data_IF_886230040109
#
_entry.id   IF_886230040109
#
_cell.length_a   1.000
_cell.length_b   1.000
_cell.length_c   1.000
_cell.angle_alpha   90.00
_cell.angle_beta   90.00
_cell.angle_gamma   90.00
#
_symmetry.space_group_name_H-M   'P 1'
#
loop_
_entity.id
_entity.type
_entity.pdbx_description
1 polymer ?
#
# COMPACT_ATOMS: atom_id res chain seq x y z
N UNK A 1 3.66 2.13 5.86
CA UNK A 1 2.84 3.41 5.55
C UNK A 1 2.80 3.73 7.11
N UNK A 2 2.36 3.16 7.81
CA UNK A 2 2.39 3.94 9.15
C UNK A 2 3.97 4.35 10.28
N UNK A 3 4.62 3.87 9.30
CA UNK A 3 6.46 4.04 10.16
C UNK A 3 6.39 5.13 10.49
N UNK A 4 6.72 5.99 9.55
CA UNK A 4 7.13 7.32 10.23
C UNK A 4 6.07 8.45 9.72
N UNK A 5 6.67 9.43 10.48
CA UNK A 5 5.45 10.88 9.84
C UNK A 5 5.73 11.26 8.47
N UNK A 6 6.47 10.96 7.63
CA UNK A 6 7.17 11.60 6.68
C UNK A 6 5.40 10.42 5.55
N UNK A 7 5.63 9.69 5.40
CA UNK A 7 4.63 8.78 5.50
C UNK A 7 3.44 9.44 5.45
N UNK A 8 2.99 9.53 6.72
CA UNK A 8 2.00 9.93 7.39
C UNK A 8 1.34 10.97 6.26
N UNK A 9 2.53 12.25 6.25
CA UNK A 9 1.97 13.22 5.49
C UNK A 9 1.84 13.52 4.03
N UNK A 10 2.66 12.15 3.54
CA UNK A 10 2.07 11.86 1.99
C UNK A 10 1.06 11.76 1.97
N UNK A 11 0.48 10.78 2.90
CA UNK A 11 -0.96 9.78 2.75
C UNK A 11 -1.93 10.95 2.74
N UNK A 12 -1.65 12.26 3.93
CA UNK A 12 -3.01 13.47 4.15
C UNK A 12 -2.73 14.31 2.95
N UNK A 13 -1.71 14.46 1.95
CA UNK A 13 -1.80 15.06 1.66
C UNK A 13 -2.55 15.18 0.28
N UNK A 14 -3.71 15.94 -0.17
CA UNK A 14 -4.72 15.77 -0.88
C UNK A 14 -4.14 15.89 -2.85
N UNK A 15 -2.77 16.31 -2.72
CA UNK A 15 -2.39 16.17 -4.61
C UNK A 15 -1.98 14.41 -4.65
N UNK A 16 -2.06 13.83 -3.87
CA UNK A 16 -2.42 12.25 -4.27
C UNK A 16 -3.72 11.40 -3.95
N UNK A 17 -4.45 10.67 -5.23
CA UNK A 17 -5.38 10.24 -4.86
C UNK A 17 -4.69 8.14 -4.76
N UNK A 18 -5.16 8.17 -3.44
CA UNK A 18 -4.04 6.79 -2.96
C UNK A 18 -5.46 5.64 -2.81
N UNK A 19 -4.64 4.69 -3.74
CA UNK A 19 -5.66 3.33 -3.78
C UNK A 19 -4.67 2.10 -2.78
N UNK A 20 -6.02 1.32 -2.05
CA UNK A 20 -4.80 0.15 -1.90
C UNK A 20 -6.21 -1.02 -1.43
N UNK A 21 -6.05 -2.10 -1.81
CA UNK A 21 -7.25 -3.51 -1.90
C UNK A 21 -7.12 -3.21 -0.04
N UNK A 22 -8.43 -3.79 0.29
CA UNK A 22 -8.71 -3.90 1.40
C UNK A 22 -7.70 -5.20 2.19
N UNK A 23 -7.64 -5.91 1.46
CA UNK A 23 -6.30 -6.66 1.88
C UNK A 23 -5.08 -6.39 2.96
N UNK A 24 -4.65 -4.68 2.68
CA UNK A 24 -4.05 -4.47 3.48
C UNK A 24 -4.06 -3.92 4.63
N UNK A 25 -5.58 -3.68 4.92
CA UNK A 25 -6.04 -3.19 6.55
C UNK A 25 -6.22 -4.79 7.43
N UNK A 26 -6.83 -5.89 6.50
CA UNK A 26 -6.50 -6.42 7.32
C UNK A 26 -5.03 -7.22 7.43
N UNK A 27 -4.29 -6.85 7.23
CA UNK A 27 -3.00 -7.44 7.09
C UNK A 27 -2.55 -6.78 8.32
N UNK A 28 -2.91 -5.47 8.35
CA UNK A 28 -2.24 -3.65 9.28
C UNK A 28 -2.48 -4.81 10.40
N UNK A 29 -4.19 -4.79 11.26
CA UNK A 29 -4.98 -5.47 12.05
C UNK A 29 -4.73 -6.54 12.69
N UNK A 30 -4.06 -7.90 11.76
CA UNK A 30 -3.81 -8.97 12.14
C UNK A 30 -2.11 -8.78 13.12
N UNK A 31 -1.38 -7.45 12.80
CA UNK A 31 0.01 -7.18 13.00
C UNK A 31 -0.29 -6.18 14.00
N UNK A 32 -0.87 -5.69 14.39
CA UNK A 32 -0.92 -4.48 15.45
C UNK A 32 -0.56 -4.54 16.43
N UNK A 33 -0.25 -5.58 17.15
CA UNK A 33 0.87 -5.92 18.74
C UNK A 33 2.05 -5.98 18.32
N UNK A 34 2.91 -6.24 16.81
CA UNK A 34 4.24 -6.48 16.24
C UNK A 34 4.43 -4.93 16.42
N UNK A 35 3.17 -3.72 15.57
CA UNK A 35 3.72 -2.61 15.17
C UNK A 35 3.39 -1.74 16.27
N UNK A 36 3.16 -2.24 17.09
CA UNK A 36 2.68 -1.42 18.87
C UNK A 36 3.97 -1.29 19.25
N UNK A 37 4.34 -2.46 19.86
CA UNK A 37 5.93 -2.74 19.83
C UNK A 37 7.12 -1.97 19.17
N UNK A 38 6.97 -2.30 17.66
CA UNK A 38 7.78 -1.55 17.18
C UNK A 38 7.98 0.01 16.96
N UNK A 39 6.64 0.42 17.08
CA UNK A 39 6.50 2.46 17.06
C UNK A 39 6.28 2.69 18.65
N UNK A 40 6.30 2.02 19.63
CA UNK A 40 6.37 2.20 20.74
C UNK A 40 4.56 2.79 21.22
N UNK A 41 3.97 2.49 20.30
CA UNK A 41 2.66 3.22 20.55
C UNK A 41 1.69 2.14 21.03
N UNK A 42 0.54 2.32 21.77
CA UNK A 42 -0.71 1.33 21.99
C UNK A 42 -1.04 0.78 21.16
N UNK A 43 -2.33 -0.27 21.15
CA UNK A 43 -2.97 -0.54 20.41
C UNK A 43 -4.24 0.09 19.88
N UNK A 44 -4.46 0.59 20.65
CA UNK A 44 -5.90 1.65 20.40
C UNK A 44 -5.30 2.86 19.97
N UNK A 45 -3.92 2.92 19.98
CA UNK A 45 -3.62 4.39 19.15
C UNK A 45 -3.16 4.08 17.84
N UNK A 46 -2.16 2.73 17.80
CA UNK A 46 -2.56 2.72 16.02
C UNK A 46 -3.99 1.90 14.97
N UNK A 47 -4.56 1.48 16.16
CA UNK A 47 -6.42 1.69 15.07
C UNK A 47 -6.66 3.12 15.41
N UNK A 48 -6.50 4.30 15.73
CA UNK A 48 -7.60 5.62 15.73
C UNK A 48 -5.96 5.79 14.48
N UNK A 49 -4.85 5.90 14.32
CA UNK A 49 -3.64 6.33 13.36
C UNK A 49 -4.90 5.61 11.73
N UNK A 50 -4.79 4.58 11.95
CA UNK A 50 -5.69 3.51 10.90
C UNK A 50 -6.87 3.85 10.31
N UNK A 51 -7.59 4.32 11.19
CA UNK A 51 -9.09 4.94 11.19
C UNK A 51 -8.93 6.42 10.36
N UNK A 52 -8.12 7.47 11.20
CA UNK A 52 -7.73 8.31 10.38
C UNK A 52 -7.32 8.30 9.26
N UNK A 53 -6.07 7.45 8.42
CA UNK A 53 -5.47 7.21 7.48
C UNK A 53 -6.10 6.53 6.28
N UNK A 54 -7.72 5.94 6.70
CA UNK A 54 -8.76 5.32 5.75
C UNK A 54 -9.20 6.26 5.02
N UNK A 55 -9.62 7.49 6.18
CA UNK A 55 -10.14 8.57 5.10
C UNK A 55 -9.85 9.28 4.17
N UNK A 56 -8.07 8.46 4.24
CA UNK A 56 -7.67 9.62 3.05
C UNK A 56 -7.01 8.31 1.73
N UNK A 57 -7.94 6.76 1.47
CA UNK A 57 -7.38 6.40 1.13
C UNK A 57 -8.51 5.63 0.38
N UNK A 58 -8.42 5.19 -0.96
CA UNK A 58 -10.15 4.30 -1.20
C UNK A 58 -9.20 3.05 -1.06
N UNK A 59 -10.47 2.52 -0.41
CA UNK A 59 -10.26 0.92 -0.04
C UNK A 59 -11.24 -0.10 -1.30
N UNK A 60 -10.53 -1.15 -1.84
CA UNK A 60 -11.06 -1.78 -2.88
C UNK A 60 -10.86 -3.05 -2.55
N UNK A 61 -12.42 -3.43 -2.58
CA UNK A 61 -12.86 -5.01 -2.29
C UNK A 61 -12.08 -5.49 -3.13
N UNK A 62 -12.22 -6.87 -3.25
CA UNK A 62 -11.20 -8.17 -4.17
C UNK A 62 -12.02 -8.20 -5.00
N UNK A 63 -13.16 -7.89 -5.40
CA UNK A 63 -14.31 -8.12 -6.68
C UNK A 63 -13.91 -6.93 -8.07
N UNK A 64 -13.13 -5.76 -7.51
CA UNK A 64 -12.73 -5.07 -8.38
C UNK A 64 -10.91 -5.19 -9.35
N UNK A 65 -10.52 -6.69 -8.40
CA UNK A 65 -8.94 -6.73 -8.86
C UNK A 65 -8.97 -8.34 -8.68
N UNK A 66 -10.00 -9.13 -8.94
CA UNK A 66 -9.71 -10.44 -8.84
C UNK A 66 -9.52 -11.15 -10.23
N UNK A 67 -10.45 -11.06 -11.35
CA UNK A 67 -9.85 -10.99 -12.41
C UNK A 67 -8.67 -10.81 -13.16
N UNK A 68 -7.98 -10.17 -12.44
CA UNK A 68 -6.74 -9.35 -12.60
C UNK A 68 -5.37 -10.45 -11.67
N UNK A 69 -5.73 -11.31 -10.27
CA UNK A 69 -5.15 -12.41 -10.01
C UNK A 69 -4.17 -12.97 -10.66
N UNK A 70 -4.79 -13.80 -11.36
CA UNK A 70 -3.71 -14.58 -12.48
C UNK A 70 -2.35 -14.31 -12.97
N UNK A 71 -3.15 -12.55 -13.92
CA UNK A 71 -1.58 -12.12 -14.41
C UNK A 71 -1.01 -11.37 -13.88
N UNK A 72 -1.41 -11.24 -12.10
CA UNK A 72 -0.85 -10.23 -11.24
C UNK A 72 0.57 -11.38 -10.67
N UNK A 73 -0.11 -12.41 -10.70
CA UNK A 73 0.37 -13.97 -9.81
C UNK A 73 1.58 -14.27 -11.18
N UNK A 74 1.25 -13.88 -12.25
CA UNK A 74 2.61 -14.26 -12.97
C UNK A 74 3.61 -12.94 -12.79
N UNK A 75 2.99 -11.84 -12.60
CA UNK A 75 4.54 -10.59 -12.65
C UNK A 75 5.16 -11.28 -10.91
N UNK A 76 3.93 -11.10 -9.98
CA UNK A 76 5.21 -10.93 -9.09
C UNK A 76 5.03 -12.47 -8.24
N UNK A 77 4.03 -13.41 -8.19
CA UNK A 77 3.58 -14.18 -7.55
C UNK A 77 5.15 -15.27 -7.14
N UNK A 78 6.04 -15.36 -8.00
CA UNK A 78 6.98 -15.59 -7.82
C UNK A 78 8.44 -15.25 -6.47
N UNK A 79 8.15 -14.12 -6.69
CA UNK A 79 8.94 -13.00 -5.56
C UNK A 79 8.15 -13.05 -4.61
N UNK A 80 7.08 -12.72 -4.14
CA UNK A 80 6.03 -12.92 -3.24
C UNK A 80 4.96 -12.71 -3.42
N UNK A 81 4.58 -13.96 -3.15
CA UNK A 81 2.41 -14.14 -3.32
C UNK A 81 1.66 -12.86 -2.76
N UNK A 82 1.75 -12.55 -1.38
CA UNK A 82 1.25 -11.15 -0.84
C UNK A 82 1.68 -10.16 -1.32
N UNK A 83 2.51 -9.86 -2.40
CA UNK A 83 2.29 -8.68 -2.97
C UNK A 83 1.60 -9.23 -4.19
N UNK A 84 0.96 -9.86 -4.83
CA UNK A 84 -0.10 -10.07 -5.67
C UNK A 84 -1.25 -9.45 -5.96
N UNK A 85 -2.12 -8.84 -4.36
CA UNK A 85 -3.26 -7.95 -4.51
C UNK A 85 -2.86 -6.67 -5.09
N UNK A 86 -1.74 -6.37 -4.61
CA UNK A 86 -1.15 -4.93 -5.05
C UNK A 86 -0.91 -4.57 -6.35
N UNK A 87 -0.94 -5.93 -6.97
CA UNK A 87 -0.04 -5.60 -9.00
C UNK A 87 -1.73 -5.90 -9.24
N UNK A 88 -2.90 -6.83 -8.98
CA UNK A 88 -3.76 -6.66 -9.79
C UNK A 88 -5.33 -5.40 -9.25
N UNK A 89 -4.72 -5.05 -7.78
CA UNK A 89 -5.41 -3.77 -8.44
C UNK A 89 -4.83 -2.83 -9.21
N UNK A 90 -3.39 -2.26 -9.34
CA UNK A 90 -2.94 -1.24 -10.34
C UNK A 90 -3.25 -1.82 -11.75
N UNK A 91 -3.56 -3.57 -12.20
CA UNK A 91 -4.09 -3.70 -13.26
C UNK A 91 -5.63 -3.39 -13.84
N UNK A 92 -6.24 -3.28 -12.40
CA UNK A 92 -7.74 -3.30 -12.57
C UNK A 92 -7.79 -1.87 -13.22
N UNK A 93 -7.38 -0.87 -12.16
CA UNK A 93 -7.40 0.78 -12.09
C UNK A 93 -6.62 1.82 -12.92
N UNK A 94 -7.13 2.57 -13.14
CA UNK A 94 -6.33 3.68 -13.93
C UNK A 94 -5.44 4.10 -12.65
N UNK A 95 -4.43 4.11 -12.84
CA UNK A 95 -2.85 4.78 -11.48
C UNK A 95 -1.80 4.99 -12.74
N UNK A 96 -0.77 5.94 -12.13
CA UNK A 96 0.39 6.06 -12.28
C UNK A 96 1.09 5.19 -11.39
N UNK A 97 0.90 3.93 -10.94
CA UNK A 97 2.07 3.40 -10.28
C UNK A 97 1.71 2.93 -9.06
N UNK A 98 2.35 1.70 -8.25
CA UNK A 98 2.76 1.74 -7.29
C UNK A 98 3.84 2.14 -6.27
N UNK A 99 3.34 2.85 -5.23
CA UNK A 99 4.03 3.50 -4.10
C UNK A 99 4.14 2.49 -3.34
N UNK A 100 5.63 2.11 -3.05
CA UNK A 100 6.33 1.26 -2.07
C UNK A 100 7.88 1.37 -2.02
N UNK A 101 8.67 1.31 -0.67
CA UNK A 101 9.92 1.00 -0.72
C UNK A 101 10.22 -0.40 -0.60
N UNK A 102 9.29 -1.51 -1.19
CA UNK A 102 9.74 -2.31 -0.61
C UNK A 102 10.56 -2.64 -2.21
N UNK A 103 11.49 -3.68 -2.25
CA UNK A 103 12.55 -4.01 -2.92
C UNK A 103 12.11 -4.78 -3.94
N UNK A 104 10.95 -5.84 -3.31
CA UNK A 104 10.27 -7.03 -4.61
C UNK A 104 9.96 -6.54 -5.58
N UNK A 105 9.24 -5.14 -5.55
CA UNK A 105 8.71 -4.39 -6.43
C UNK A 105 9.45 -4.04 -7.59
N UNK A 106 10.75 -3.88 -7.10
CA UNK A 106 11.57 -3.78 -8.19
C UNK A 106 11.99 -4.85 -9.29
N UNK A 107 11.66 -6.07 -9.09
CA UNK A 107 12.10 -7.13 -9.83
C UNK A 107 11.33 -7.31 -10.84
N UNK A 108 10.07 -6.12 -11.08
CA UNK A 108 9.61 -6.35 -12.35
C UNK A 108 9.47 -5.10 -12.70
N UNK A 109 9.16 -5.14 -13.91
CA UNK A 109 8.91 -3.77 -15.02
C UNK A 109 7.77 -3.66 -15.52
N UNK A 110 6.34 -4.21 -15.50
CA UNK A 110 5.18 -4.22 -16.31
C UNK A 110 4.52 -3.17 -15.27
N UNK A 111 4.67 -2.56 -14.26
CA UNK A 111 4.15 -1.80 -13.76
C UNK A 111 5.04 -0.59 -13.01
N UNK A 112 4.82 0.55 -13.19
CA UNK A 112 5.44 1.69 -12.71
C UNK A 112 5.95 1.69 -11.24
N UNK A 113 6.67 1.50 -10.37
CA UNK A 113 7.04 1.49 -8.86
C UNK A 113 7.65 3.28 -8.58
N UNK A 114 7.08 3.90 -7.34
CA UNK A 114 7.37 5.44 -6.86
C UNK A 114 7.58 4.88 -5.32
N UNK A 115 9.29 4.80 -5.06
CA UNK A 115 9.85 4.45 -3.94
C UNK A 115 9.23 5.88 -3.30
N UNK A 116 9.49 5.92 -1.72
CA UNK A 116 9.38 7.53 -0.78
C UNK A 116 10.05 8.45 -1.34
N UNK A 117 11.59 8.30 -1.92
CA UNK A 117 12.55 9.48 -2.62
C UNK A 117 11.62 10.18 -3.67
N UNK A 118 11.47 9.07 -4.49
CA UNK A 118 10.91 9.72 -5.63
C UNK A 118 9.07 10.41 -5.16
N UNK A 119 8.53 10.25 -4.77
CA UNK A 119 7.36 11.05 -4.16
C UNK A 119 7.55 12.18 -3.99
N UNK A 120 8.63 12.17 -2.96
CA UNK A 120 9.14 13.68 -2.19
C UNK A 120 9.66 14.08 -3.30
N UNK A 121 10.86 13.61 -4.37
CA UNK A 121 11.15 14.75 -5.47
C UNK A 121 10.12 15.26 -6.10
N UNK A 122 8.96 14.74 -6.48
CA UNK A 122 7.40 14.84 -7.38
C UNK A 122 6.56 16.23 -6.40
N UNK A 123 7.18 16.54 -5.15
CA UNK A 123 6.40 16.95 -4.40
C UNK A 123 7.26 18.75 -4.12
N UNK A 124 8.37 18.66 -4.71
CA UNK A 124 9.25 19.90 -4.53
C UNK A 124 9.73 20.39 -5.74
#
# INVERSE_FOLDING_TARGET
MIRSSVTRKIIINSIFELYTPEFTFSEIEKNLNYISKKNSLTINDNKKVLEILSNYIHIFDAEFYIDYLGDAGRIIGKIDENDVPYIALALAINNDGIWTDDAHFQKQNEIKVWNTKDIIKYLI
#
